data_IF_134681152165
#
_entry.id   IF_134681152165
#
_cell.length_a   1.000
_cell.length_b   1.000
_cell.length_c   1.000
_cell.angle_alpha   90.00
_cell.angle_beta   90.00
_cell.angle_gamma   90.00
#
_symmetry.space_group_name_H-M   'P 1'
#
loop_
_entity.id
_entity.type
_entity.pdbx_description
1 polymer ?
#
# COMPACT_ATOMS: atom_id res chain seq x y z
N UNK A 1 20.30 -20.27 -10.09
CA UNK A 1 20.32 -20.08 -9.86
C UNK A 1 20.85 -19.88 -9.65
N UNK A 2 20.30 -20.79 -9.75
CA UNK A 2 20.32 -19.94 -9.54
C UNK A 2 20.51 -20.05 -9.38
N UNK A 3 20.48 -20.24 -9.15
CA UNK A 3 20.18 -19.68 -9.46
C UNK A 3 20.08 -19.46 -8.65
N UNK A 4 20.11 -19.32 -8.52
CA UNK A 4 19.37 -18.28 -8.46
C UNK A 4 19.19 -17.78 -9.45
N UNK A 5 19.34 -17.64 -9.84
CA UNK A 5 19.07 -16.29 -9.70
C UNK A 5 17.88 -16.22 -10.36
N UNK A 6 17.97 -16.32 -10.48
CA UNK A 6 16.34 -16.32 -10.92
C UNK A 6 15.61 -16.27 -9.65
N UNK A 7 16.25 -16.61 -9.24
CA UNK A 7 15.33 -16.51 -7.90
C UNK A 7 14.98 -15.36 -7.61
N UNK A 8 15.32 -14.56 -7.44
CA UNK A 8 15.35 -13.69 -7.47
C UNK A 8 14.17 -12.98 -7.88
N UNK A 9 13.92 -12.89 -8.86
CA UNK A 9 12.75 -12.34 -9.44
C UNK A 9 12.13 -12.71 -8.72
N UNK A 10 11.54 -11.94 -7.44
CA UNK A 10 10.78 -12.23 -6.45
C UNK A 10 9.57 -13.36 -7.24
N UNK A 11 8.80 -13.37 -7.68
CA UNK A 11 8.34 -14.73 -7.92
C UNK A 11 9.16 -15.49 -8.42
N UNK A 12 9.77 -16.51 -7.44
CA UNK A 12 10.41 -17.30 -7.24
C UNK A 12 9.52 -18.44 -8.44
N UNK A 13 9.49 -19.68 -8.09
CA UNK A 13 8.86 -20.56 -8.62
C UNK A 13 8.14 -21.22 -7.61
N UNK A 14 7.28 -21.52 -7.66
CA UNK A 14 6.16 -21.85 -6.00
C UNK A 14 5.64 -20.22 -5.63
N UNK A 15 5.98 -19.06 -5.79
CA UNK A 15 5.84 -17.89 -5.00
C UNK A 15 4.20 -17.80 -5.24
N UNK A 16 3.33 -17.59 -4.22
CA UNK A 16 1.45 -17.47 -4.11
C UNK A 16 1.45 -15.79 -4.11
N UNK A 17 0.75 -15.25 -5.24
CA UNK A 17 0.87 -14.45 -5.24
C UNK A 17 -0.10 -13.54 -4.11
N UNK A 18 -1.03 -14.59 -3.35
CA UNK A 18 -1.63 -14.16 -2.24
C UNK A 18 -0.50 -13.66 -1.37
N UNK A 19 0.83 -14.00 -1.22
CA UNK A 19 1.82 -14.19 -0.31
C UNK A 19 3.04 -13.29 -0.48
N UNK A 20 2.67 -12.65 -1.42
CA UNK A 20 3.81 -11.93 -1.81
C UNK A 20 4.70 -11.08 -1.27
N UNK A 21 4.30 -9.83 -0.39
CA UNK A 21 5.08 -9.11 0.15
C UNK A 21 3.77 -8.15 1.09
N UNK A 22 3.92 -8.57 2.64
CA UNK A 22 2.99 -8.30 3.61
C UNK A 22 3.74 -8.35 5.00
N UNK A 23 3.49 -7.21 6.15
CA UNK A 23 3.48 -7.29 7.23
C UNK A 23 2.30 -7.25 8.03
N UNK A 24 2.22 -8.06 9.02
CA UNK A 24 0.76 -8.63 9.46
C UNK A 24 0.92 -8.15 10.90
N UNK A 25 0.84 -6.55 11.15
CA UNK A 25 0.77 -6.09 12.41
C UNK A 25 0.08 -6.56 13.74
N UNK A 26 -1.26 -7.31 12.96
CA UNK A 26 -2.44 -7.29 14.24
C UNK A 26 -3.31 -6.45 14.48
N UNK A 27 -3.43 -5.24 14.35
CA UNK A 27 -4.27 -4.13 14.24
C UNK A 27 -5.65 -4.58 13.65
N UNK A 28 -6.53 -3.10 13.28
CA UNK A 28 -7.78 -3.45 12.33
C UNK A 28 -7.07 -2.70 11.18
N UNK A 29 -5.88 -2.21 10.93
CA UNK A 29 -5.83 -1.51 9.67
C UNK A 29 -5.14 -2.04 8.86
N UNK A 30 -5.40 -1.86 7.26
CA UNK A 30 -4.39 -2.59 6.25
C UNK A 30 -4.26 -1.53 5.10
N UNK A 31 -2.35 -1.38 5.13
CA UNK A 31 -2.61 -0.43 4.02
C UNK A 31 -2.19 -1.28 2.57
N UNK A 32 -2.43 -0.78 1.76
CA UNK A 32 -2.17 -1.86 0.14
C UNK A 32 -1.74 -0.75 -0.50
N UNK A 33 -0.49 -1.19 -1.03
CA UNK A 33 0.74 -0.95 -2.11
C UNK A 33 0.82 -1.36 -3.42
N UNK A 34 0.96 -0.92 -4.22
CA UNK A 34 1.73 -1.48 -5.28
C UNK A 34 2.75 -2.29 -6.08
N UNK A 35 3.62 -1.85 -5.04
CA UNK A 35 5.18 -2.34 -4.94
C UNK A 35 5.37 -2.35 -3.60
N UNK A 36 6.44 -3.41 -3.35
CA UNK A 36 7.00 -3.43 -1.83
C UNK A 36 8.14 -1.84 -1.50
N UNK A 37 9.23 -1.75 -2.70
CA UNK A 37 9.51 -0.24 -2.32
C UNK A 37 8.28 0.65 -1.71
N UNK A 38 7.71 1.24 -2.19
CA UNK A 38 6.45 2.02 -2.25
C UNK A 38 6.08 1.49 -0.76
N UNK A 39 5.49 0.65 -0.48
CA UNK A 39 5.29 0.12 1.05
C UNK A 39 6.37 0.38 1.87
N UNK A 40 7.78 0.07 1.63
CA UNK A 40 8.62 0.42 2.54
C UNK A 40 8.94 2.04 2.75
N UNK A 41 8.68 2.57 1.86
CA UNK A 41 9.01 4.39 1.83
C UNK A 41 8.32 4.60 2.66
N UNK A 42 6.51 4.32 2.05
CA UNK A 42 5.63 4.92 3.09
C UNK A 42 5.62 4.42 5.07
N UNK A 43 5.85 3.62 5.22
CA UNK A 43 6.49 2.90 6.47
C UNK A 43 7.70 3.87 6.84
N UNK A 44 9.02 3.89 6.18
CA UNK A 44 10.24 5.37 6.41
C UNK A 44 9.32 6.48 6.66
N UNK A 45 8.70 6.96 5.97
CA UNK A 45 7.60 8.49 6.34
C UNK A 45 6.65 8.34 7.27
N UNK A 46 6.10 7.41 7.82
CA UNK A 46 5.45 7.21 9.36
C UNK A 46 5.54 5.64 10.20
N UNK A 47 6.66 6.44 10.77
CA UNK A 47 7.50 5.30 11.53
C UNK A 47 7.25 5.05 12.51
N UNK A 48 6.23 5.85 13.40
CA UNK A 48 6.03 5.83 14.64
C UNK A 48 4.55 4.58 14.53
N UNK A 49 4.39 3.55 15.31
CA UNK A 49 3.65 2.96 15.66
C UNK A 49 3.42 1.72 14.07
N UNK A 50 4.34 1.98 13.46
CA UNK A 50 4.48 0.94 12.42
C UNK A 50 3.90 -0.13 12.07
N UNK A 51 4.66 -0.78 13.50
CA UNK A 51 4.68 -2.29 13.56
C UNK A 51 3.42 -2.75 13.56
N UNK A 52 2.37 -2.03 14.14
CA UNK A 52 1.26 -2.66 15.14
C UNK A 52 0.26 -2.66 13.73
N UNK A 53 0.46 -2.14 12.74
CA UNK A 53 -0.66 -2.45 11.09
C UNK A 53 -0.20 -3.08 10.36
N UNK A 54 -1.00 -3.93 9.11
CA UNK A 54 -0.51 -4.37 8.42
C UNK A 54 -0.85 -4.03 7.58
N UNK A 55 0.42 -4.16 6.37
CA UNK A 55 0.54 -3.71 5.31
C UNK A 55 0.80 -4.91 4.05
N UNK A 56 0.44 -4.57 2.72
CA UNK A 56 0.95 -5.44 1.77
C UNK A 56 0.97 -4.84 0.86
N UNK A 57 1.75 -5.53 -0.73
CA UNK A 57 2.33 -4.68 -1.90
C UNK A 57 1.82 -5.95 -2.50
N UNK A 58 0.88 -5.23 -4.00
CA UNK A 58 0.21 -5.92 -4.76
C UNK A 58 1.42 -6.83 -5.97
N UNK A 59 2.43 -6.45 -5.79
CA UNK A 59 3.34 -6.96 -6.77
C UNK A 59 2.84 -6.59 -8.45
N UNK A 60 2.12 -5.64 -8.79
CA UNK A 60 1.76 -5.98 -10.18
C UNK A 60 0.37 -5.44 -10.16
N UNK A 61 -0.49 -6.28 -10.86
CA UNK A 61 -2.09 -6.22 -11.23
C UNK A 61 -3.05 -6.70 -10.58
N UNK A 62 -2.24 -7.66 -9.50
CA UNK A 62 -3.02 -8.72 -8.83
C UNK A 62 -3.29 -7.97 -7.04
N UNK A 63 -4.78 -8.10 -6.90
CA UNK A 63 -5.05 -7.58 -5.52
C UNK A 63 -5.38 -8.76 -4.45
N UNK A 64 -4.77 -10.32 -5.16
CA UNK A 64 -4.94 -11.33 -3.99
C UNK A 64 -4.26 -11.01 -2.25
N UNK A 65 -3.00 -10.44 -2.49
CA UNK A 65 -2.61 -10.65 -1.33
C UNK A 65 -3.93 -9.61 -0.66
N UNK A 66 -4.63 -8.45 -0.78
CA UNK A 66 -5.19 -7.75 -0.28
C UNK A 66 -6.54 -8.50 0.63
N UNK A 67 -7.16 -9.29 -0.28
CA UNK A 67 -8.17 -10.44 0.22
C UNK A 67 -8.04 -12.14 1.06
N UNK A 68 -6.39 -11.75 0.83
CA UNK A 68 -6.19 -13.31 1.59
C UNK A 68 -5.66 -12.69 2.69
N UNK A 69 -4.83 -11.10 2.95
CA UNK A 69 -4.70 -10.71 4.32
C UNK A 69 -6.10 -10.24 5.18
N UNK A 70 -7.22 -9.94 4.14
CA UNK A 70 -8.14 -9.89 4.92
C UNK A 70 -8.93 -11.32 5.60
N UNK A 71 -9.00 -12.26 4.68
CA UNK A 71 -9.20 -13.52 4.69
C UNK A 71 -7.96 -14.14 6.34
N UNK A 72 -7.48 -13.70 5.98
CA UNK A 72 -6.44 -14.12 7.75
C UNK A 72 -6.48 -13.68 8.57
N UNK A 73 -6.88 -12.67 8.69
CA UNK A 73 -7.12 -11.40 9.48
C UNK A 73 -8.19 -10.82 10.01
N UNK A 74 -9.43 -11.32 10.29
CA UNK A 74 -10.78 -10.81 10.22
C UNK A 74 -10.79 -9.85 11.12
N UNK A 75 -9.76 -9.41 11.48
CA UNK A 75 -10.31 -7.92 12.78
C UNK A 75 -9.99 -7.27 12.28
N UNK A 76 -9.40 -6.83 10.47
CA UNK A 76 -9.24 -5.97 9.74
C UNK A 76 -10.23 -5.55 9.31
N UNK A 77 -11.00 -3.83 9.69
CA UNK A 77 -11.93 -3.74 9.42
C UNK A 77 -11.88 -1.82 8.62
N UNK A 78 -10.73 -1.63 8.32
CA UNK A 78 -10.06 -0.79 7.65
C UNK A 78 -9.54 -0.66 6.41
N UNK A 79 -9.34 -0.56 5.07
CA UNK A 79 -8.07 -0.80 3.89
C UNK A 79 -8.33 0.61 3.99
N UNK A 80 -6.29 0.99 3.59
CA UNK A 80 -6.12 2.15 2.70
C UNK A 80 -5.40 1.56 1.44
N UNK A 81 -5.47 2.68 0.53
CA UNK A 81 -5.73 2.25 -1.10
C UNK A 81 -4.15 3.24 -1.33
N UNK A 82 -3.20 2.68 -1.18
CA UNK A 82 -1.82 3.78 -1.41
C UNK A 82 -1.30 3.31 -2.79
N UNK A 83 -1.70 3.16 -3.76
CA UNK A 83 -1.52 2.87 -4.83
C UNK A 83 -0.61 3.62 -5.66
N UNK A 84 -0.36 3.77 -6.54
CA UNK A 84 0.93 4.79 -7.50
C UNK A 84 -0.22 6.18 -7.67
N UNK A 85 0.57 6.50 -8.10
CA UNK A 85 -0.52 8.38 -8.39
C UNK A 85 -0.22 8.60 -10.32
N UNK A 86 -0.69 7.20 -10.57
CA UNK A 86 -1.04 7.46 -12.64
C UNK A 86 -2.09 6.96 -12.64
N UNK A 87 -2.31 6.86 -14.06
CA UNK A 87 -3.69 6.39 -14.27
C UNK A 87 -3.89 4.93 -13.76
N UNK A 88 -2.72 4.16 -14.07
CA UNK A 88 -3.04 2.65 -13.96
C UNK A 88 -3.65 2.52 -12.53
N UNK A 89 -2.61 3.14 -11.66
CA UNK A 89 -2.78 3.07 -10.13
C UNK A 89 -3.98 3.41 -9.64
N UNK A 90 -4.82 4.56 -10.18
CA UNK A 90 -5.49 5.23 -9.64
C UNK A 90 -6.74 4.49 -9.83
N UNK A 91 -6.68 4.03 -11.52
CA UNK A 91 -7.53 2.84 -12.54
C UNK A 91 -8.16 1.58 -11.19
N UNK A 92 -7.10 0.93 -10.47
CA UNK A 92 -6.86 -0.17 -10.04
C UNK A 92 -7.17 -0.01 -8.58
N UNK A 93 -6.89 1.36 -7.87
CA UNK A 93 -7.64 1.61 -6.57
C UNK A 93 -9.08 2.07 -6.84
N UNK A 94 -9.91 2.77 -7.91
CA UNK A 94 -11.07 2.42 -7.98
C UNK A 94 -11.63 1.21 -8.19
N UNK A 95 -11.31 0.69 -8.65
CA UNK A 95 -11.92 -0.92 -9.17
C UNK A 95 -11.94 -1.65 -7.82
N UNK A 96 -10.89 -2.01 -6.79
CA UNK A 96 -10.65 -2.69 -5.87
C UNK A 96 -11.75 -1.55 -4.41
N UNK A 97 -11.65 -0.02 -4.73
CA UNK A 97 -12.47 0.43 -3.73
C UNK A 97 -14.06 0.51 -3.92
N UNK A 98 -14.26 0.26 -5.21
CA UNK A 98 -15.61 -0.52 -5.57
C UNK A 98 -15.92 -2.10 -4.86
N UNK A 99 -15.28 -2.67 -4.76
CA UNK A 99 -15.20 -3.70 -4.37
C UNK A 99 -15.28 -4.06 -2.90
N UNK A 100 -14.39 -3.28 -2.25
CA UNK A 100 -14.72 -2.78 -0.85
C UNK A 100 -16.04 -1.99 -0.62
N UNK A 101 -16.38 -1.15 -1.01
CA UNK A 101 -17.84 -0.89 -0.95
C UNK A 101 -19.01 -1.88 -0.72
N UNK A 102 -18.79 -2.87 -2.48
CA UNK A 102 -19.76 -3.88 -1.72
C UNK A 102 -19.86 -4.70 -0.82
N UNK A 103 -18.75 -5.01 -0.45
CA UNK A 103 -18.16 -5.84 1.10
C UNK A 103 -18.57 -5.36 2.21
N UNK A 104 -19.17 -3.71 1.88
CA UNK A 104 -19.32 -2.82 3.24
C UNK A 104 -18.04 -2.53 4.16
N UNK A 105 -16.80 -2.69 3.50
CA UNK A 105 -15.41 -2.48 4.18
C UNK A 105 -15.27 -0.79 4.34
N UNK A 106 -15.10 -0.64 5.39
CA UNK A 106 -14.70 0.71 5.09
C UNK A 106 -13.12 1.04 4.99
N UNK A 107 -12.74 2.13 3.63
CA UNK A 107 -11.82 2.46 2.85
C UNK A 107 -11.26 3.75 2.75
N UNK A 108 -10.11 3.80 2.05
CA UNK A 108 -9.60 5.68 2.00
C UNK A 108 -8.90 5.02 1.02
N UNK A 109 -8.55 6.14 -0.07
CA UNK A 109 -7.84 5.84 -0.63
C UNK A 109 -6.91 7.04 -0.44
N UNK A 110 -5.27 6.70 -0.75
CA UNK A 110 -4.27 7.82 -0.01
C UNK A 110 -3.34 7.76 -1.31
N UNK A 111 -3.18 9.17 -1.97
CA UNK A 111 -2.60 9.35 -3.38
C UNK A 111 -1.15 9.87 -2.99
N UNK A 112 0.25 9.50 -3.49
CA UNK A 112 1.52 10.03 -2.63
C UNK A 112 1.27 11.56 -3.71
N UNK A 113 1.80 12.39 -3.65
CA UNK A 113 2.22 13.91 -3.90
C UNK A 113 3.19 13.30 -5.53
N UNK A 114 4.31 12.81 -5.37
CA UNK A 114 4.87 12.36 -6.34
C UNK A 114 4.10 11.33 -7.30
N UNK A 115 4.52 10.13 -7.90
CA UNK A 115 3.91 9.20 -8.73
C UNK A 115 3.84 7.95 -7.76
N UNK A 116 4.72 8.08 -6.81
CA UNK A 116 4.56 6.99 -5.67
C UNK A 116 5.39 7.49 -4.63
N UNK A 117 5.38 6.33 -3.80
CA UNK A 117 5.72 6.48 -2.35
C UNK A 117 6.89 7.29 -1.80
N UNK A 118 8.09 5.96 -3.03
CA UNK A 118 9.39 5.57 -2.80
C UNK A 118 9.88 7.25 -3.49
N UNK A 119 9.34 7.87 -4.46
CA UNK A 119 9.40 9.72 -5.27
C UNK A 119 9.18 10.12 -3.56
N UNK A 120 8.02 10.11 -2.79
CA UNK A 120 7.74 11.28 -1.71
C UNK A 120 8.98 11.24 -0.96
N UNK A 121 9.62 9.83 -0.73
CA UNK A 121 10.43 9.34 0.16
C UNK A 121 11.87 10.14 -0.09
N UNK A 122 12.20 10.21 -1.29
CA UNK A 122 13.71 10.39 -2.15
C UNK A 122 13.45 12.71 -2.54
N UNK A 123 12.28 12.59 -2.85
CA UNK A 123 11.64 14.17 -2.93
C UNK A 123 10.62 14.90 -1.68
N UNK A 124 11.18 14.76 -0.79
CA UNK A 124 9.90 15.59 -0.08
C UNK A 124 10.02 17.05 -0.16
N UNK A 125 8.40 17.37 -0.28
CA UNK A 125 8.12 18.81 -0.33
C UNK A 125 8.67 19.57 0.64
N UNK A 126 8.91 20.56 0.58
CA UNK A 126 9.23 21.51 1.26
C UNK A 126 8.23 22.00 2.01
N UNK A 127 8.44 22.13 3.89
CA UNK A 127 7.31 22.26 5.01
C UNK A 127 6.52 23.62 4.62
N UNK A 128 7.02 24.86 4.31
CA UNK A 128 6.05 26.12 3.76
C UNK A 128 5.61 25.24 2.93
N UNK A 129 5.93 24.81 1.96
CA UNK A 129 4.92 24.44 0.39
C UNK A 129 3.45 23.69 0.52
N UNK A 130 4.32 22.61 1.50
CA UNK A 130 2.71 21.57 2.10
C UNK A 130 1.89 22.41 2.97
N UNK A 131 2.60 23.29 3.76
CA UNK A 131 1.75 23.86 5.14
C UNK A 131 0.75 24.47 4.41
N UNK A 132 1.49 25.76 3.68
CA UNK A 132 0.12 26.62 3.28
C UNK A 132 -1.19 26.41 2.79
N UNK A 133 -1.58 25.41 2.40
CA UNK A 133 -2.95 24.97 1.96
C UNK A 133 -3.80 24.37 3.18
N UNK A 134 -2.98 23.52 3.42
CA UNK A 134 -3.46 23.13 4.91
C UNK A 134 -4.04 24.02 6.12
N UNK A 135 -3.14 25.07 6.29
CA UNK A 135 -3.83 26.32 7.30
C UNK A 135 -4.43 26.55 6.88
N UNK A 136 -4.62 27.14 5.75
CA UNK A 136 -6.26 27.84 5.41
C UNK A 136 -6.99 26.99 5.57
N UNK A 137 -7.14 25.42 5.15
CA UNK A 137 -8.03 24.67 5.88
C UNK A 137 -8.26 24.53 7.14
N UNK A 138 -7.22 24.34 7.77
CA UNK A 138 -7.61 25.43 9.08
C UNK A 138 -8.44 26.09 9.98
N UNK A 139 -8.55 26.78 9.43
CA UNK A 139 -8.66 28.31 10.07
C UNK A 139 -10.31 28.23 9.68
#
# INVERSE_FOLDING_TARGET
>A
GSGSESSYKGNVTGSNPKYSFHWNGGNDRLFVFEAPIDMLSFISMHKEGWQKNNYAACCGVSDQVLWQMMKDNPNISKVYLCLDNDEAGQSAAKRISDKLFIKGIQHEILVPIHKDWNEDLLYPVEESEAEEPCQMLQL
#
